data_IF_984448371150
#
_entry.id   IF_984448371150
#
_cell.length_a   1.000
_cell.length_b   1.000
_cell.length_c   1.000
_cell.angle_alpha   90.00
_cell.angle_beta   90.00
_cell.angle_gamma   90.00
#
_symmetry.space_group_name_H-M   'P 1'
#
loop_
_entity.id
_entity.type
_entity.pdbx_description
1 polymer ?
#
# COMPACT_ATOMS: atom_id res chain seq x y z
N UNK A 1 55.60 -2.03 7.75
CA UNK A 1 57.16 -2.51 6.97
C UNK A 1 56.71 -3.19 5.56
N UNK A 2 56.08 -3.38 4.40
CA UNK A 2 57.28 -2.12 3.70
C UNK A 2 57.84 -3.23 2.62
N UNK A 3 57.70 -2.75 1.25
CA UNK A 3 58.26 -3.11 0.34
C UNK A 3 58.50 -4.84 0.19
N UNK A 4 57.96 -5.67 -1.12
CA UNK A 4 58.20 -5.23 -2.99
C UNK A 4 59.51 -5.86 -3.27
N UNK A 5 59.29 -6.62 -4.58
CA UNK A 5 59.79 -6.94 -5.29
C UNK A 5 60.22 -8.88 -5.42
N UNK A 6 59.62 -9.49 -6.38
CA UNK A 6 59.28 -9.23 -7.81
C UNK A 6 59.81 -10.11 -9.16
N UNK A 7 58.93 -10.35 -9.97
CA UNK A 7 59.92 -10.83 -11.17
C UNK A 7 59.70 -12.49 -11.31
N UNK A 8 59.62 -13.01 -12.49
CA UNK A 8 59.44 -12.73 -14.22
C UNK A 8 59.20 -13.61 -15.25
N UNK A 9 58.59 -13.42 -16.40
CA UNK A 9 58.87 -13.85 -17.19
C UNK A 9 57.69 -14.84 -17.93
N UNK A 10 56.86 -14.70 -18.59
CA UNK A 10 56.55 -14.30 -20.17
C UNK A 10 56.87 -15.89 -20.90
N UNK A 11 55.70 -15.85 -21.86
CA UNK A 11 56.02 -16.38 -23.16
C UNK A 11 53.87 -16.36 -23.85
N UNK A 12 53.38 -16.51 -24.55
CA UNK A 12 53.50 -16.20 -25.72
C UNK A 12 53.08 -17.44 -26.92
N UNK A 13 52.12 -17.29 -27.67
CA UNK A 13 51.37 -17.08 -28.46
C UNK A 13 50.63 -17.73 -29.21
N UNK A 14 49.57 -17.37 -29.71
CA UNK A 14 48.49 -15.83 -30.29
C UNK A 14 47.38 -16.51 -30.83
N UNK A 15 46.68 -14.77 -31.02
CA UNK A 15 46.03 -14.70 -32.45
C UNK A 15 45.08 -15.92 -33.24
N UNK A 16 44.34 -15.61 -33.81
CA UNK A 16 43.29 -14.65 -34.67
C UNK A 16 41.88 -14.93 -35.00
N UNK A 17 41.18 -14.34 -35.90
CA UNK A 17 40.84 -13.05 -35.90
C UNK A 17 39.08 -12.61 -35.97
N UNK A 18 39.02 -11.58 -35.91
CA UNK A 18 37.23 -11.06 -36.51
C UNK A 18 36.75 -11.89 -38.12
N UNK A 19 35.41 -11.28 -37.50
CA UNK A 19 34.42 -10.93 -38.50
C UNK A 19 33.57 -10.37 -38.14
N UNK A 20 32.99 -9.16 -38.52
CA UNK A 20 31.94 -8.04 -38.65
C UNK A 20 30.95 -8.55 -39.70
N UNK A 21 29.39 -8.33 -39.29
CA UNK A 21 28.54 -7.69 -40.03
C UNK A 21 27.34 -6.74 -39.01
N UNK A 22 27.27 -5.28 -39.65
CA UNK A 22 26.05 -5.04 -38.91
C UNK A 22 24.76 -5.30 -40.06
N UNK A 23 23.14 -5.43 -39.81
CA UNK A 23 22.43 -4.86 -38.49
C UNK A 23 20.95 -4.50 -38.60
N UNK A 24 20.08 -3.35 -38.48
CA UNK A 24 18.70 -3.35 -39.16
C UNK A 24 17.93 -4.39 -37.99
N UNK A 25 17.39 -3.69 -37.15
CA UNK A 25 15.69 -3.29 -37.30
C UNK A 25 15.02 -4.03 -36.35
N UNK A 26 14.51 -3.75 -35.15
CA UNK A 26 13.21 -2.73 -34.92
C UNK A 26 13.15 -2.96 -33.80
N UNK A 27 12.98 -1.84 -32.90
CA UNK A 27 12.47 -1.54 -31.69
C UNK A 27 10.76 -1.29 -31.56
N UNK A 28 10.46 -2.93 -30.66
CA UNK A 28 9.11 -2.57 -30.59
C UNK A 28 8.90 -1.82 -28.97
N UNK A 29 8.92 -0.66 -29.33
CA UNK A 29 8.38 0.49 -28.28
C UNK A 29 6.80 0.07 -27.65
N UNK A 30 6.85 -1.05 -26.81
CA UNK A 30 5.64 -1.16 -26.19
C UNK A 30 4.67 -0.29 -25.72
N UNK A 31 4.17 0.58 -26.62
CA UNK A 31 3.57 1.46 -25.89
C UNK A 31 2.58 1.12 -24.68
N UNK A 32 2.72 1.80 -23.46
CA UNK A 32 1.86 1.48 -22.52
C UNK A 32 0.52 1.94 -22.88
N UNK A 33 -0.50 1.56 -23.18
CA UNK A 33 -1.62 2.37 -23.93
C UNK A 33 -1.95 2.69 -22.16
N UNK A 34 -2.56 4.11 -22.34
CA UNK A 34 -3.23 5.35 -21.23
C UNK A 34 -4.29 4.57 -21.18
N UNK A 35 -5.13 3.32 -21.40
CA UNK A 35 -6.40 2.92 -21.15
C UNK A 35 -6.65 3.02 -19.34
N UNK A 36 -6.66 4.21 -19.22
CA UNK A 36 -7.51 4.28 -17.68
C UNK A 36 -8.51 3.73 -17.75
N UNK A 37 -9.14 3.38 -16.57
CA UNK A 37 -10.45 2.59 -16.20
C UNK A 37 -11.40 3.48 -16.17
N UNK A 38 -12.12 4.13 -17.54
CA UNK A 38 -13.29 5.40 -17.66
C UNK A 38 -14.52 4.88 -16.79
N UNK A 39 -14.80 3.58 -16.74
CA UNK A 39 -16.06 3.21 -16.79
C UNK A 39 -16.08 2.87 -15.39
N UNK A 40 -16.69 3.17 -13.96
CA UNK A 40 -17.19 2.99 -12.91
C UNK A 40 -17.60 3.87 -11.81
N UNK A 41 -18.90 3.60 -11.36
CA UNK A 41 -19.36 4.97 -10.42
C UNK A 41 -18.36 5.97 -9.69
N UNK A 42 -17.96 7.08 -9.82
CA UNK A 42 -17.18 7.90 -9.28
C UNK A 42 -17.64 8.42 -7.72
N UNK A 43 -17.69 7.42 -7.03
CA UNK A 43 -17.83 7.62 -5.66
C UNK A 43 -16.47 8.36 -5.01
N UNK A 44 -16.30 9.43 -6.02
CA UNK A 44 -15.17 10.61 -5.45
C UNK A 44 -15.39 12.00 -5.32
N UNK A 45 -15.47 12.08 -3.78
CA UNK A 45 -14.80 14.05 -4.06
C UNK A 45 -15.24 15.07 -5.16
N UNK A 46 -16.34 15.77 -5.19
CA UNK A 46 -16.56 16.53 -6.68
C UNK A 46 -14.84 17.51 -6.71
N UNK A 47 -13.78 17.60 -5.54
CA UNK A 47 -12.89 18.23 -5.42
C UNK A 47 -12.06 17.23 -4.96
N UNK A 48 -10.29 16.84 -6.08
CA UNK A 48 -9.04 16.03 -5.89
C UNK A 48 -8.65 15.81 -5.16
N UNK A 49 -7.48 15.12 -4.66
CA UNK A 49 -7.00 14.97 -3.66
C UNK A 49 -6.61 16.22 -2.62
N UNK A 50 -6.05 16.03 -1.43
CA UNK A 50 -5.52 17.13 -0.31
C UNK A 50 -4.89 17.92 -0.67
N UNK A 51 -4.27 18.69 -1.04
CA UNK A 51 -3.01 19.40 -1.11
C UNK A 51 -2.19 19.81 -0.01
N UNK A 52 -1.20 19.85 0.19
CA UNK A 52 -0.09 20.31 1.10
C UNK A 52 -0.42 21.45 2.05
N UNK A 53 -0.87 22.69 1.16
CA UNK A 53 -1.27 23.78 1.67
C UNK A 53 -2.79 23.79 2.03
N UNK A 54 -3.73 23.19 1.55
CA UNK A 54 -4.67 22.77 2.49
C UNK A 54 -4.91 22.04 3.42
N UNK A 55 -3.93 21.26 3.63
CA UNK A 55 -3.33 20.19 4.85
C UNK A 55 -3.05 21.56 6.31
N UNK A 56 -2.16 22.27 5.58
CA UNK A 56 -1.25 23.24 6.93
C UNK A 56 -2.48 24.37 6.57
N UNK A 57 -3.59 24.82 5.98
CA UNK A 57 -5.11 25.50 6.60
C UNK A 57 -5.38 25.11 7.64
N UNK A 58 -5.69 23.61 6.95
CA UNK A 58 -6.64 22.92 8.17
C UNK A 58 -6.06 21.98 9.59
N UNK A 59 -4.65 22.32 9.72
CA UNK A 59 -3.88 22.36 11.20
C UNK A 59 -4.00 23.39 11.62
N UNK A 60 -3.54 24.68 11.07
CA UNK A 60 -3.77 26.07 11.77
C UNK A 60 -5.52 26.08 12.22
N UNK A 61 -6.37 25.69 10.90
CA UNK A 61 -7.78 26.04 11.54
C UNK A 61 -8.33 24.77 12.92
N UNK A 62 -7.84 23.80 12.74
CA UNK A 62 -7.82 23.14 14.00
C UNK A 62 -7.92 23.69 15.36
N UNK A 63 -5.92 23.85 15.09
CA UNK A 63 -5.45 24.54 16.43
C UNK A 63 -6.01 25.69 16.62
N UNK A 64 -6.67 26.84 16.32
CA UNK A 64 -7.49 27.89 16.88
C UNK A 64 -8.78 27.63 17.49
N UNK A 65 -9.35 26.74 16.61
CA UNK A 65 -10.72 25.97 16.93
C UNK A 65 -10.86 25.06 17.79
N UNK A 66 -9.84 24.71 18.17
CA UNK A 66 -9.85 23.62 19.41
C UNK A 66 -10.38 21.96 18.94
N UNK A 67 -10.44 22.03 17.83
CA UNK A 67 -11.07 20.74 16.89
C UNK A 67 -12.68 20.67 16.90
N UNK A 68 -13.37 21.89 17.54
CA UNK A 68 -14.44 21.66 18.05
C UNK A 68 -16.20 22.36 17.23
N UNK A 69 -15.12 23.13 16.16
CA UNK A 69 -16.54 23.91 15.08
C UNK A 69 -16.23 23.60 13.81
N UNK A 70 -16.17 22.43 13.11
CA UNK A 70 -15.96 22.49 12.01
C UNK A 70 -16.70 23.45 10.59
N UNK A 71 -17.59 23.55 11.12
CA UNK A 71 -18.96 24.84 10.35
C UNK A 71 -17.43 25.95 10.09
N UNK A 72 -16.99 26.34 11.05
CA UNK A 72 -15.73 27.85 11.73
C UNK A 72 -14.64 27.11 11.01
N UNK A 73 -14.49 26.08 10.77
CA UNK A 73 -12.99 25.55 9.95
C UNK A 73 -13.15 25.37 8.77
N UNK A 74 -14.59 24.96 8.22
CA UNK A 74 -14.63 24.97 6.70
C UNK A 74 -14.63 26.54 5.93
N UNK A 75 -15.33 27.69 6.60
CA UNK A 75 -15.00 29.05 6.05
C UNK A 75 -13.81 29.60 5.77
N UNK A 76 -12.73 28.52 6.06
CA UNK A 76 -11.34 28.78 5.34
C UNK A 76 -11.04 27.84 4.26
N UNK A 77 -11.93 27.14 3.57
CA UNK A 77 -11.75 26.90 2.66
C UNK A 77 -12.74 26.78 1.54
N UNK A 78 -12.65 27.25 0.18
CA UNK A 78 -13.86 27.89 -0.41
C UNK A 78 -14.76 26.82 -0.42
N UNK A 79 -13.96 25.45 -1.31
CA UNK A 79 -14.97 23.96 -1.31
C UNK A 79 -14.79 23.13 -0.80
N UNK A 80 -14.20 22.77 0.39
CA UNK A 80 -14.49 22.04 1.14
C UNK A 80 -15.07 22.06 2.35
N UNK A 81 -16.26 21.14 2.75
CA UNK A 81 -17.12 20.70 3.54
C UNK A 81 -17.05 20.70 4.66
N UNK A 82 -17.70 20.84 5.90
CA UNK A 82 -17.05 20.47 7.63
C UNK A 82 -16.84 19.23 7.42
N UNK A 83 -17.66 18.40 7.11
CA UNK A 83 -17.37 16.92 7.39
C UNK A 83 -16.24 16.19 6.34
N UNK A 84 -15.82 16.93 5.12
CA UNK A 84 -14.26 16.57 4.71
C UNK A 84 -13.48 16.79 5.54
N UNK A 85 -13.50 18.26 5.94
CA UNK A 85 -12.40 18.86 6.82
C UNK A 85 -12.01 17.65 8.45
N UNK A 86 -13.52 17.41 8.72
CA UNK A 86 -13.24 16.78 9.60
C UNK A 86 -12.60 15.37 9.56
N UNK A 87 -12.84 14.83 8.56
CA UNK A 87 -12.33 13.63 8.30
C UNK A 87 -11.38 13.27 7.56
N UNK A 88 -10.85 14.58 7.06
CA UNK A 88 -9.41 14.75 6.70
C UNK A 88 -8.53 14.64 7.75
N UNK A 89 -9.15 15.60 8.62
CA UNK A 89 -8.35 15.16 10.16
C UNK A 89 -8.51 14.36 11.20
N UNK A 90 -9.58 13.61 10.91
CA UNK A 90 -9.51 12.21 12.03
C UNK A 90 -9.01 11.53 11.50
N UNK A 91 -8.87 11.23 10.02
CA UNK A 91 -8.12 10.29 9.28
C UNK A 91 -6.79 10.10 8.54
N UNK A 92 -6.50 11.28 8.70
CA UNK A 92 -4.93 11.82 8.23
C UNK A 92 -4.04 12.60 9.29
N UNK A 93 -4.65 13.93 9.38
CA UNK A 93 -3.98 14.76 9.84
C UNK A 93 -3.72 14.71 11.54
N UNK A 94 -4.65 14.53 12.17
CA UNK A 94 -4.13 14.34 13.63
C UNK A 94 -3.12 13.63 14.43
N UNK A 95 -2.43 14.49 15.09
CA UNK A 95 -1.03 13.91 15.31
C UNK A 95 -1.24 12.73 16.28
N UNK A 96 -2.10 12.65 17.00
CA UNK A 96 -2.74 11.36 17.79
C UNK A 96 -2.39 10.44 17.25
N UNK A 97 -2.71 10.27 15.28
CA UNK A 97 -2.91 8.65 14.75
C UNK A 97 -1.38 8.52 14.89
N UNK A 98 -1.15 7.34 14.86
CA UNK A 98 -0.06 5.98 14.82
C UNK A 98 -0.08 5.63 13.47
N UNK A 99 0.88 6.41 12.69
CA UNK A 99 1.36 5.71 11.47
C UNK A 99 2.81 4.27 11.20
N UNK A 100 3.08 4.31 12.62
CA UNK A 100 4.42 3.54 12.77
C UNK A 100 4.12 1.86 12.54
N UNK A 101 4.80 1.24 12.85
CA UNK A 101 4.94 -0.34 12.93
C UNK A 101 3.90 -0.84 13.94
N UNK A 102 3.16 -1.99 14.07
CA UNK A 102 2.33 -2.83 15.12
C UNK A 102 3.49 -3.36 16.07
N UNK A 103 3.01 -3.51 17.60
CA UNK A 103 3.86 -3.66 18.94
C UNK A 103 3.30 -4.71 18.67
N UNK A 104 3.71 -6.12 19.62
CA UNK A 104 3.47 -6.93 20.36
C UNK A 104 1.61 -6.84 20.67
N UNK A 105 1.97 -6.19 21.82
CA UNK A 105 1.18 -5.56 22.82
C UNK A 105 -0.64 -4.82 21.72
N UNK A 106 0.17 -4.34 20.84
CA UNK A 106 -1.25 -4.09 20.15
C UNK A 106 -1.54 -5.27 18.87
N UNK A 107 -1.12 -6.48 18.80
CA UNK A 107 -1.11 -7.29 17.87
C UNK A 107 -2.51 -8.14 19.14
N UNK A 108 -1.67 -8.10 20.06
CA UNK A 108 -2.81 -9.07 21.25
C UNK A 108 -3.95 -8.35 21.31
N UNK A 109 -4.08 -7.22 21.79
CA UNK A 109 -5.16 -6.79 22.33
C UNK A 109 -6.18 -6.28 20.63
N UNK A 110 -5.66 -6.44 19.40
CA UNK A 110 -6.44 -7.00 18.19
C UNK A 110 -7.13 -8.44 18.33
N UNK A 111 -6.09 -9.07 18.68
CA UNK A 111 -6.36 -10.79 18.86
C UNK A 111 -7.48 -11.16 19.65
N UNK A 112 -7.31 -10.49 20.89
CA UNK A 112 -8.42 -10.77 22.47
C UNK A 112 -9.79 -9.91 22.09
N UNK A 113 -9.80 -8.58 21.27
CA UNK A 113 -10.98 -8.11 20.94
C UNK A 113 -11.14 -8.89 19.65
N UNK A 114 -10.96 -9.10 18.97
CA UNK A 114 -11.48 -9.85 17.72
C UNK A 114 -12.10 -11.02 18.26
N UNK A 115 -11.00 -12.03 19.29
CA UNK A 115 -12.03 -13.19 19.91
C UNK A 115 -13.16 -12.94 21.15
N UNK A 116 -13.05 -11.71 20.69
CA UNK A 116 -14.11 -11.45 22.16
C UNK A 116 -15.48 -10.84 21.30
N UNK A 117 -15.43 -9.89 19.82
CA UNK A 117 -16.32 -9.03 19.18
C UNK A 117 -16.56 -9.76 17.77
N UNK A 118 -15.81 -10.37 16.93
CA UNK A 118 -15.71 -11.03 15.94
C UNK A 118 -14.69 -10.20 15.25
N UNK A 119 -14.79 -10.51 13.53
CA UNK A 119 -13.64 -10.20 12.92
C UNK A 119 -14.55 -8.90 12.10
N UNK A 120 -15.16 -8.05 12.57
CA UNK A 120 -15.99 -7.09 12.00
C UNK A 120 -16.44 -5.72 12.66
N UNK A 121 -16.38 -5.88 13.73
CA UNK A 121 -16.43 -4.75 14.72
C UNK A 121 -15.43 -3.90 14.82
N UNK A 122 -14.58 -3.31 14.02
CA UNK A 122 -13.53 -2.62 13.70
C UNK A 122 -13.34 -1.19 14.16
N UNK A 123 -14.47 -0.58 14.22
CA UNK A 123 -14.19 0.42 14.84
C UNK A 123 -14.52 0.69 16.58
N UNK A 124 -15.09 -0.71 16.90
CA UNK A 124 -15.04 -0.50 18.42
C UNK A 124 -13.78 -1.37 19.11
N UNK A 125 -13.02 -2.34 17.92
CA UNK A 125 -11.44 -2.94 18.44
C UNK A 125 -10.88 -1.92 18.37
N UNK A 126 -10.50 -0.79 17.80
CA UNK A 126 -9.91 0.21 17.52
C UNK A 126 -10.22 1.39 18.97
N UNK A 127 -11.50 1.24 19.15
CA UNK A 127 -11.16 2.21 20.54
C UNK A 127 -10.60 1.66 21.95
N UNK A 128 -9.59 0.21 21.76
CA UNK A 128 -9.01 -0.21 23.00
C UNK A 128 -7.49 0.36 22.47
N UNK A 129 -7.50 1.01 21.10
CA UNK A 129 -6.27 0.73 20.65
C UNK A 129 -5.75 2.42 20.06
N UNK A 130 -5.25 3.37 21.53
CA UNK A 130 -4.90 4.40 21.22
C UNK A 130 -4.43 4.50 19.85
N UNK A 131 -4.58 5.97 19.36
CA UNK A 131 -4.06 6.23 17.77
C UNK A 131 -4.34 5.64 16.75
N UNK A 132 -4.80 4.26 16.86
CA UNK A 132 -5.29 3.67 15.59
C UNK A 132 -6.72 3.41 15.02
N UNK A 133 -6.84 3.37 13.65
CA UNK A 133 -7.91 3.37 13.78
C UNK A 133 -8.55 2.09 12.68
N UNK A 134 -10.10 1.84 13.08
CA UNK A 134 -10.37 0.57 12.33
C UNK A 134 -9.96 -0.06 10.95
N UNK A 135 -9.51 0.86 9.89
CA UNK A 135 -9.35 0.52 8.83
C UNK A 135 -7.84 -0.61 9.14
N UNK A 136 -7.23 0.77 9.90
CA UNK A 136 -5.43 -0.45 10.37
C UNK A 136 -5.44 -1.57 10.95
N UNK A 137 -6.86 -1.49 12.02
CA UNK A 137 -6.85 -3.01 13.28
C UNK A 137 -7.50 -4.51 11.71
N UNK A 138 -8.31 -3.74 10.84
CA UNK A 138 -9.18 -4.39 9.88
C UNK A 138 -7.44 -4.98 9.17
N UNK A 139 -7.00 -4.30 8.75
CA UNK A 139 -6.14 -4.41 7.75
C UNK A 139 -4.72 -5.57 8.25
N UNK A 140 -4.74 -4.73 9.57
CA UNK A 140 -3.35 -5.90 10.51
C UNK A 140 -3.79 -7.28 10.68
N UNK A 141 -5.17 -7.42 11.06
CA UNK A 141 -6.24 -8.59 11.15
C UNK A 141 -5.93 -9.88 9.62
N UNK A 142 -6.61 -9.17 9.02
CA UNK A 142 -6.63 -10.05 7.41
C UNK A 142 -5.29 -10.52 6.91
N UNK A 143 -4.41 -9.33 7.27
CA UNK A 143 -2.55 -9.71 6.21
C UNK A 143 -1.84 -10.49 7.49
N UNK A 144 -2.04 -10.39 8.93
CA UNK A 144 -0.71 -10.69 9.44
C UNK A 144 -1.18 -11.89 10.22
N UNK A 145 -2.52 -11.14 11.57
CA UNK A 145 -3.10 -12.22 12.43
C UNK A 145 -3.67 -13.20 12.34
N UNK A 146 -5.01 -12.89 11.48
CA UNK A 146 -5.74 -14.05 11.25
C UNK A 146 -4.68 -15.49 11.14
N UNK A 147 -5.26 -16.68 12.24
CA UNK A 147 -4.67 -17.68 11.82
C UNK A 147 -4.59 -18.59 10.57
N UNK A 148 -6.13 -18.42 9.98
CA UNK A 148 -6.21 -18.61 8.61
C UNK A 148 -5.33 -18.26 7.48
N UNK A 149 -4.33 -17.29 7.48
CA UNK A 149 -3.40 -17.10 6.51
C UNK A 149 -2.43 -17.66 6.28
N UNK A 150 -1.97 -18.69 5.20
CA UNK A 150 -0.94 -19.18 4.77
C UNK A 150 0.57 -18.34 4.34
N UNK A 151 1.17 -18.85 5.08
CA UNK A 151 2.34 -17.83 5.01
C UNK A 151 3.84 -18.54 4.38
N UNK A 152 3.22 -19.68 3.88
CA UNK A 152 4.26 -20.98 3.14
C UNK A 152 4.25 -20.32 2.11
N UNK A 153 5.06 -20.80 1.09
CA UNK A 153 5.42 -20.03 -0.48
C UNK A 153 4.45 -20.70 -1.17
N UNK A 154 3.95 -20.19 -2.39
CA UNK A 154 3.27 -20.38 -3.16
C UNK A 154 3.57 -21.75 -3.89
N UNK A 155 2.25 -23.24 -3.84
CA UNK A 155 2.53 -24.41 -4.29
C UNK A 155 1.91 -24.43 -5.76
N UNK A 156 2.42 -25.45 -6.71
CA UNK A 156 2.12 -25.54 -8.10
C UNK A 156 0.77 -25.48 -8.46
N UNK A 157 -0.27 -26.18 -7.16
CA UNK A 157 -1.68 -25.97 -7.45
C UNK A 157 -2.50 -24.67 -7.38
N UNK A 158 -1.59 -23.94 -6.08
CA UNK A 158 -1.87 -22.75 -6.06
C UNK A 158 -2.11 -22.01 -7.31
N UNK A 159 -0.78 -21.98 -7.92
CA UNK A 159 -0.22 -21.08 -9.22
C UNK A 159 -1.60 -21.41 -10.13
N UNK A 160 -1.62 -22.94 -10.49
CA UNK A 160 -2.74 -23.59 -11.40
C UNK A 160 -4.26 -22.98 -11.22
N UNK A 161 -4.31 -23.23 -10.18
CA UNK A 161 -5.57 -22.55 -9.59
C UNK A 161 -5.88 -21.21 -9.65
N UNK A 162 -4.75 -20.06 -9.56
CA UNK A 162 -4.86 -19.18 -9.85
C UNK A 162 -5.28 -18.32 -11.31
N UNK A 163 -4.31 -19.60 -11.94
CA UNK A 163 -4.59 -19.65 -13.94
C UNK A 163 -6.07 -19.82 -14.64
N UNK A 164 -6.37 -20.78 -13.60
CA UNK A 164 -7.53 -21.33 -14.10
C UNK A 164 -8.59 -20.01 -13.93
N UNK A 165 -8.47 -20.01 -12.46
CA UNK A 165 -9.34 -18.77 -12.27
C UNK A 165 -9.38 -17.68 -12.97
N UNK A 166 -8.22 -16.97 -13.00
CA UNK A 166 -7.98 -15.75 -14.25
C UNK A 166 -8.74 -16.03 -15.44
N UNK A 167 -8.23 -17.15 -15.96
CA UNK A 167 -8.86 -17.33 -17.18
C UNK A 167 -10.43 -17.51 -17.55
N UNK A 168 -11.31 -17.92 -15.82
CA UNK A 168 -12.61 -18.37 -15.93
C UNK A 168 -13.35 -16.94 -15.50
N UNK A 169 -12.66 -15.85 -14.76
CA UNK A 169 -13.14 -14.66 -14.30
C UNK A 169 -12.84 -13.65 -14.72
N UNK A 170 -11.50 -13.43 -14.81
CA UNK A 170 -10.70 -12.18 -15.29
C UNK A 170 -10.16 -11.39 -14.08
N UNK A 171 -10.00 -10.06 -14.12
CA UNK A 171 -9.44 -9.56 -13.15
C UNK A 171 -10.26 -9.25 -11.83
N UNK A 172 -11.23 -10.45 -11.49
CA UNK A 172 -11.85 -10.00 -10.55
C UNK A 172 -11.81 -10.80 -9.28
N UNK A 173 -10.58 -9.87 -8.98
CA UNK A 173 -9.87 -10.51 -7.72
C UNK A 173 -10.70 -11.36 -6.18
N UNK A 174 -11.79 -10.46 -5.84
CA UNK A 174 -12.76 -10.97 -4.82
C UNK A 174 -13.47 -12.33 -5.23
N UNK A 175 -13.22 -12.92 -6.52
CA UNK A 175 -14.29 -14.34 -6.93
C UNK A 175 -12.32 -15.28 -6.83
N UNK A 176 -11.86 -14.50 -7.73
CA UNK A 176 -9.98 -15.43 -7.35
C UNK A 176 -9.75 -16.08 -5.94
N UNK A 177 -10.17 -15.22 -5.17
CA UNK A 177 -9.62 -15.45 -3.30
C UNK A 177 -10.06 -16.14 -3.19
N UNK A 178 -11.67 -17.04 -3.44
CA UNK A 178 -12.55 -18.13 -2.93
C UNK A 178 -11.97 -19.85 -3.14
N UNK A 179 -11.40 -19.35 -4.35
CA UNK A 179 -10.31 -20.75 -4.93
C UNK A 179 -9.04 -20.92 -4.34
N UNK A 180 -8.37 -20.07 -3.42
CA UNK A 180 -7.31 -19.36 -3.20
C UNK A 180 -7.29 -19.36 -1.07
N UNK A 181 -7.72 -20.66 -0.48
CA UNK A 181 -8.06 -20.64 1.00
C UNK A 181 -6.51 -20.10 1.50
N UNK A 182 -6.63 -18.87 2.06
CA UNK A 182 -5.86 -18.67 2.95
C UNK A 182 -4.94 -17.55 2.24
N UNK A 183 -4.82 -16.99 1.07
CA UNK A 183 -4.09 -16.16 0.33
C UNK A 183 -4.67 -14.80 0.12
#
# INVERSE_FOLDING_TARGET
MASDKGKNSVKGEASSSNAAHEGVGQEIQKQRSLNGRTTGPTRRSTKGQWTAEEDAILYKAVERFKGKNWKKIAECFPDRTDVQCLHRWQKVLNPELVKGPWSKEEDEIIIEMVKKFGPKKWSTIAQALPGRIGKQCRERWHNHLNPSINKEPWTQEEEIALIHAHQIYGNKWAELTKFLPGR
#
